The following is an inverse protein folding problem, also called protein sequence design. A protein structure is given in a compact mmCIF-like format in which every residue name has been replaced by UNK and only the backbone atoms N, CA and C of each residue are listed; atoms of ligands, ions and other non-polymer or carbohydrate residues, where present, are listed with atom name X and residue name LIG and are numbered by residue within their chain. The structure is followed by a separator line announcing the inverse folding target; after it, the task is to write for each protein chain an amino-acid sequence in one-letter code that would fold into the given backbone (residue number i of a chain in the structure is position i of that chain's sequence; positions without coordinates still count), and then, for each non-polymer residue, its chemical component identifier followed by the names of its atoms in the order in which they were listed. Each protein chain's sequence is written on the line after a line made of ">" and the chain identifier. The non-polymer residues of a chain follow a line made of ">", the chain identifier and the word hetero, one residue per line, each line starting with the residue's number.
data_IF_919626288027
#
_entry.id   IF_919626288027
#
_cell.length_a   1.000
_cell.length_b   1.000
_cell.length_c   1.000
_cell.angle_alpha   90.00
_cell.angle_beta   90.00
_cell.angle_gamma   90.00
#
_symmetry.space_group_name_H-M   'P 1'
#
loop_
_entity.id
_entity.type
_entity.pdbx_description
1 polymer ?
#
# COMPACT_ATOMS: atom_id res chain seq x y z
N UNK A 1 -10.18 -17.98 -17.30
CA UNK A 1 -9.07 -17.29 -15.83
C UNK A 1 -10.08 -16.34 -15.39
N UNK A 2 -9.92 -16.62 -13.62
CA UNK A 2 -10.50 -15.96 -12.80
C UNK A 2 -9.43 -14.38 -12.67
N UNK A 3 -10.68 -13.17 -13.11
CA UNK A 3 -10.30 -11.79 -13.53
C UNK A 3 -9.72 -11.34 -12.10
N UNK A 4 -8.61 -10.91 -12.13
CA UNK A 4 -8.44 -10.19 -10.52
C UNK A 4 -8.86 -8.59 -10.44
N UNK A 5 -8.72 -8.52 -8.96
CA UNK A 5 -9.12 -6.90 -7.98
C UNK A 5 -8.96 -5.87 -9.09
N UNK A 6 -7.55 -6.53 -9.88
CA UNK A 6 -6.93 -5.08 -10.45
C UNK A 6 -7.40 -5.13 -11.60
N UNK A 7 -7.35 -6.07 -12.04
CA UNK A 7 -8.54 -5.95 -13.69
C UNK A 7 -10.01 -4.65 -13.21
N UNK A 8 -10.48 -5.16 -12.49
CA UNK A 8 -11.99 -4.41 -12.24
C UNK A 8 -11.60 -3.28 -11.86
N UNK A 9 -10.83 -2.91 -11.10
CA UNK A 9 -10.13 -1.60 -11.11
C UNK A 9 -10.15 -0.61 -11.90
N UNK A 10 -9.23 -1.47 -13.03
CA UNK A 10 -9.20 -0.78 -13.97
C UNK A 10 -10.19 0.21 -15.48
N UNK A 11 -10.80 -1.55 -15.51
CA UNK A 11 -12.36 -0.88 -16.34
C UNK A 11 -13.26 -0.43 -15.84
N UNK A 12 -13.47 -0.11 -14.11
CA UNK A 12 -14.34 0.49 -13.92
C UNK A 12 -14.74 1.55 -13.86
N UNK A 13 -13.83 2.78 -14.95
CA UNK A 13 -13.94 4.30 -15.35
C UNK A 13 -14.38 4.08 -16.40
N UNK A 14 -14.44 2.74 -17.23
CA UNK A 14 -14.98 2.57 -18.54
C UNK A 14 -16.29 2.37 -18.27
N UNK A 15 -16.56 1.49 -17.14
CA UNK A 15 -18.12 0.90 -16.91
C UNK A 15 -18.95 2.30 -16.53
N UNK A 16 -18.29 3.45 -15.49
CA UNK A 16 -19.03 4.79 -15.25
C UNK A 16 -20.14 5.49 -16.51
N UNK A 17 -18.69 5.55 -17.45
CA UNK A 17 -18.57 6.18 -18.63
C UNK A 17 -20.13 5.01 -19.65
N UNK A 18 -19.96 4.39 -20.20
CA UNK A 18 -21.18 3.69 -20.42
C UNK A 18 -22.28 3.44 -19.46
N UNK A 19 -22.20 3.10 -18.35
CA UNK A 19 -23.43 3.54 -17.69
C UNK A 19 -23.85 4.63 -17.17
N UNK A 20 -23.34 5.87 -17.52
CA UNK A 20 -23.85 7.27 -17.78
C UNK A 20 -24.36 7.44 -19.10
N UNK A 21 -24.15 6.14 -20.24
CA UNK A 21 -24.56 6.05 -21.61
C UNK A 21 -25.74 6.09 -21.98
N UNK A 22 -26.41 4.56 -20.35
CA UNK A 22 -27.71 4.47 -20.32
C UNK A 22 -27.82 3.28 -20.89
N UNK A 23 -26.66 2.53 -20.98
CA UNK A 23 -26.08 0.62 -21.40
C UNK A 23 -26.55 0.01 -20.61
N UNK A 24 -27.08 -1.02 -20.73
CA UNK A 24 -27.58 -2.57 -20.35
C UNK A 24 -26.64 -3.17 -19.61
N UNK A 25 -27.02 -3.80 -18.29
CA UNK A 25 -26.16 -4.78 -17.74
C UNK A 25 -25.35 -5.65 -18.62
N UNK A 26 -26.59 -6.21 -19.64
CA UNK A 26 -25.84 -7.09 -20.97
C UNK A 26 -24.89 -6.13 -21.81
N UNK A 27 -24.83 -5.36 -22.10
CA UNK A 27 -24.18 -4.69 -22.83
C UNK A 27 -22.76 -4.32 -22.18
N UNK A 28 -23.07 -3.29 -21.20
CA UNK A 28 -21.52 -3.71 -20.21
C UNK A 28 -20.61 -4.81 -20.06
N UNK A 29 -21.87 -6.09 -19.93
CA UNK A 29 -20.54 -7.22 -19.53
C UNK A 29 -20.01 -7.62 -20.58
N UNK A 30 -20.82 -7.83 -22.34
CA UNK A 30 -19.97 -7.89 -23.40
C UNK A 30 -18.79 -6.90 -23.76
N UNK A 31 -18.96 -5.63 -23.64
CA UNK A 31 -18.12 -4.46 -23.74
C UNK A 31 -16.99 -4.98 -22.84
N UNK A 32 -17.03 -4.66 -21.63
CA UNK A 32 -16.12 -4.62 -20.73
C UNK A 32 -15.64 -6.29 -20.40
N UNK A 33 -16.15 -7.55 -21.55
CA UNK A 33 -15.71 -8.93 -20.89
C UNK A 33 -15.96 -8.97 -19.85
N UNK A 34 -16.59 -8.72 -18.57
CA UNK A 34 -17.13 -9.27 -17.85
C UNK A 34 -17.77 -10.13 -17.66
N UNK A 35 -18.56 -10.95 -16.55
CA UNK A 35 -19.87 -11.67 -15.99
C UNK A 35 -20.84 -10.24 -15.82
N UNK A 36 -21.72 -10.98 -16.00
CA UNK A 36 -22.86 -10.20 -15.87
C UNK A 36 -23.52 -9.85 -15.03
N UNK A 37 -23.48 -10.97 -13.83
CA UNK A 37 -23.46 -10.70 -12.56
C UNK A 37 -22.40 -9.66 -11.94
N UNK A 38 -21.45 -9.29 -12.28
CA UNK A 38 -20.61 -8.20 -11.79
C UNK A 38 -21.03 -6.89 -12.57
N UNK A 39 -21.56 -7.34 -13.90
CA UNK A 39 -21.93 -5.48 -14.43
C UNK A 39 -23.16 -5.43 -13.64
N UNK A 40 -24.11 -6.50 -13.23
CA UNK A 40 -25.44 -5.86 -12.51
C UNK A 40 -24.92 -5.75 -11.18
N UNK A 41 -24.46 -6.06 -10.80
CA UNK A 41 -23.84 -5.90 -8.97
C UNK A 41 -23.13 -4.32 -9.24
N UNK A 42 -22.44 -4.12 -10.60
CA UNK A 42 -22.10 -2.38 -10.26
C UNK A 42 -23.08 -1.73 -10.46
N UNK A 43 -23.90 -2.15 -11.54
CA UNK A 43 -25.32 -0.95 -12.55
C UNK A 43 -26.23 -0.80 -11.35
N UNK A 44 -26.95 -1.76 -10.58
CA UNK A 44 -27.90 -1.80 -10.18
C UNK A 44 -28.19 -2.17 -8.21
N UNK A 45 -27.16 -2.68 -8.05
CA UNK A 45 -26.40 -3.33 -6.36
C UNK A 45 -25.46 -1.60 -6.23
N UNK A 46 -25.09 -0.88 -6.96
CA UNK A 46 -23.85 0.48 -6.63
C UNK A 46 -22.90 -0.77 -6.05
N UNK A 47 -22.24 -1.55 -6.49
CA UNK A 47 -21.19 -2.54 -5.56
C UNK A 47 -19.66 -1.50 -6.44
N UNK A 48 -19.33 -1.28 -5.58
CA UNK A 48 -17.68 -0.57 -6.25
C UNK A 48 -16.58 -1.56 -6.22
N UNK A 49 -15.87 -2.06 -7.07
CA UNK A 49 -14.23 -3.11 -6.96
C UNK A 49 -13.77 -2.68 -5.64
N UNK A 50 -13.48 -3.25 -5.03
CA UNK A 50 -12.79 -2.93 -4.21
C UNK A 50 -10.97 -3.25 -4.05
N UNK A 51 -10.49 -2.34 -4.19
CA UNK A 51 -9.00 -1.57 -3.53
C UNK A 51 -8.38 -3.49 -3.52
N UNK A 52 -7.58 -4.09 -3.96
CA UNK A 52 -6.74 -4.95 -3.32
C UNK A 52 -5.68 -4.39 -2.00
N UNK A 53 -5.88 -5.71 -1.01
CA UNK A 53 -5.07 -4.96 -0.01
C UNK A 53 -3.40 -4.46 0.14
N UNK A 54 -3.00 -5.18 -1.31
CA UNK A 54 -1.83 -4.80 -1.94
C UNK A 54 -1.62 -3.49 -2.29
N UNK A 55 -2.67 -3.00 -3.06
CA UNK A 55 -2.82 -1.54 -3.93
C UNK A 55 -3.41 -0.70 -2.71
N UNK A 56 -4.08 -1.35 -0.92
CA UNK A 56 -3.98 -0.44 -0.15
C UNK A 56 -2.95 -0.05 0.56
N UNK A 57 -1.88 -0.85 0.41
CA UNK A 57 -0.54 -0.77 0.86
C UNK A 57 -0.10 -0.02 0.16
N UNK A 58 0.00 0.12 -1.13
CA UNK A 58 1.08 1.08 -2.18
C UNK A 58 0.39 2.69 -2.06
N UNK A 59 -1.02 2.58 -2.26
CA UNK A 59 -1.53 3.82 -1.54
C UNK A 59 -1.40 4.93 -0.22
N UNK A 60 -1.27 3.55 0.46
CA UNK A 60 -1.00 4.01 2.12
C UNK A 60 0.90 4.56 1.87
N UNK A 61 1.48 3.96 1.64
CA UNK A 61 2.85 4.18 1.15
C UNK A 61 3.06 6.03 0.38
N UNK A 62 2.16 5.89 -0.41
CA UNK A 62 2.09 6.94 -1.33
C UNK A 62 1.51 7.91 -0.76
N UNK A 63 0.79 8.45 0.33
CA UNK A 63 0.27 9.15 1.34
C UNK A 63 1.04 9.59 2.30
N UNK A 64 1.43 8.51 2.69
CA UNK A 64 2.42 8.29 4.49
C UNK A 64 3.98 8.08 4.56
N UNK A 65 4.30 7.22 3.78
CA UNK A 65 5.67 7.00 3.32
C UNK A 65 6.10 8.00 3.18
N UNK A 66 7.37 7.68 3.30
CA UNK A 66 8.26 6.29 3.59
C UNK A 66 8.08 6.06 5.03
N UNK A 67 8.17 4.97 5.52
CA UNK A 67 7.17 4.37 6.90
C UNK A 67 8.35 3.31 7.70
N UNK A 68 8.62 3.21 8.91
CA UNK A 68 8.81 2.18 9.47
C UNK A 68 8.14 1.00 9.54
N UNK A 69 8.27 0.15 9.45
CA UNK A 69 7.34 -1.69 9.64
C UNK A 69 6.62 -1.60 11.08
N UNK A 70 7.41 -0.88 12.13
CA UNK A 70 6.45 -0.89 13.20
C UNK A 70 5.17 0.32 13.49
N UNK A 71 5.19 0.61 12.53
CA UNK A 71 4.18 2.00 12.41
C UNK A 71 3.06 1.21 11.53
N UNK A 72 3.67 0.76 10.48
CA UNK A 72 3.42 -0.20 9.47
C UNK A 72 2.20 -1.20 10.06
N UNK A 73 2.93 -1.95 10.99
CA UNK A 73 1.96 -3.00 11.31
C UNK A 73 0.89 -2.75 12.22
N UNK A 74 0.82 -1.59 12.44
CA UNK A 74 -0.24 -1.34 13.29
C UNK A 74 -1.27 -1.21 12.45
N UNK A 75 -1.27 -0.83 10.75
CA UNK A 75 -2.40 -0.22 10.01
C UNK A 75 -2.46 -1.32 9.10
N UNK A 76 -1.44 -2.50 8.90
CA UNK A 76 -1.01 -3.49 7.84
C UNK A 76 -0.71 -4.44 8.40
N UNK A 77 -0.95 -5.66 9.05
CA UNK A 77 -0.37 -6.54 9.62
C UNK A 77 0.42 -7.41 8.84
N UNK A 78 -0.28 -7.59 7.64
CA UNK A 78 0.73 -8.64 6.37
C UNK A 78 2.14 -7.55 5.35
N UNK A 79 2.05 -6.40 6.10
CA UNK A 79 2.77 -5.82 4.96
C UNK A 79 4.04 -6.97 4.96
N UNK A 80 4.51 -7.71 4.98
CA UNK A 80 5.90 -8.19 4.64
C UNK A 80 5.45 -8.98 4.12
N UNK A 81 4.41 -9.60 3.37
CA UNK A 81 3.89 -10.67 2.61
C UNK A 81 3.28 -9.47 1.14
N UNK A 82 3.03 -8.82 1.45
CA UNK A 82 2.80 -7.70 0.87
C UNK A 82 3.84 -6.85 -0.45
N UNK A 83 4.75 -7.30 0.80
CA UNK A 83 5.73 -6.29 0.47
C UNK A 83 6.44 -7.79 -0.53
N UNK A 84 6.73 -8.77 -0.48
CA UNK A 84 7.04 -10.12 -1.71
C UNK A 84 6.14 -10.43 -2.71
N UNK A 85 4.96 -10.03 -2.59
CA UNK A 85 3.86 -9.81 -3.66
C UNK A 85 4.20 -8.76 -4.53
N UNK A 86 4.06 -7.63 -3.82
CA UNK A 86 4.63 -6.29 -4.31
C UNK A 86 5.85 -6.46 -5.45
N UNK A 87 7.16 -6.93 -4.86
CA UNK A 87 8.44 -7.85 -5.61
C UNK A 87 8.34 -8.02 -6.82
N UNK A 88 7.37 -9.06 -6.71
CA UNK A 88 7.24 -10.25 -7.75
C UNK A 88 6.10 -9.53 -9.05
N UNK A 89 5.53 -8.44 -8.49
CA UNK A 89 4.68 -8.26 -9.24
C UNK A 89 5.19 -6.73 -9.65
N UNK A 90 6.17 -6.25 -9.66
CA UNK A 90 7.08 -5.23 -10.27
C UNK A 90 6.32 -3.55 -9.83
N UNK A 91 5.43 -3.71 -8.32
CA UNK A 91 4.71 -2.62 -7.96
C UNK A 91 5.70 -1.66 -7.34
N UNK A 92 6.89 -1.38 -7.33
CA UNK A 92 7.82 -0.25 -6.98
C UNK A 92 7.90 -0.16 -5.30
N UNK A 93 7.33 -0.89 -4.57
CA UNK A 93 7.37 -1.02 -3.25
C UNK A 93 9.04 -1.49 -3.06
N UNK A 94 9.82 -0.96 -2.10
CA UNK A 94 11.19 -1.19 -1.46
C UNK A 94 11.28 -0.88 -0.21
N UNK A 95 12.01 -2.22 0.84
CA UNK A 95 12.54 -2.10 1.10
C UNK A 95 13.87 -2.14 1.97
N UNK A 96 13.93 -0.90 2.93
CA UNK A 96 15.11 -0.25 3.77
C UNK A 96 15.62 -0.87 4.69
N UNK A 97 16.90 -1.81 4.65
CA UNK A 97 17.30 -2.25 6.51
C UNK A 97 18.66 -0.98 7.15
N UNK A 98 18.11 -0.18 8.40
CA UNK A 98 19.43 0.50 8.59
C UNK A 98 19.88 -0.78 9.59
N UNK A 99 21.27 -0.60 9.49
CA UNK A 99 22.36 -1.74 9.41
C UNK A 99 23.10 -1.06 11.06
N UNK A 100 23.37 -1.96 12.09
CA UNK A 100 24.40 -1.34 13.01
C UNK A 100 23.54 -0.62 14.88
N UNK A 101 22.27 -0.67 13.89
CA UNK A 101 21.60 0.20 15.55
C UNK A 101 20.52 -1.35 16.03
N UNK A 102 20.41 -1.40 17.41
CA UNK A 102 19.37 -2.18 18.03
C UNK A 102 18.04 -1.29 17.91
N UNK A 103 17.45 -1.13 16.55
CA UNK A 103 16.09 -0.67 16.47
C UNK A 103 15.08 -1.68 16.29
N UNK A 104 15.49 -3.10 16.73
CA UNK A 104 14.25 -4.29 16.21
C UNK A 104 13.23 -3.57 15.08
N UNK A 105 11.82 -3.45 14.96
CA UNK A 105 11.03 -3.26 13.99
C UNK A 105 11.16 -2.08 13.62
N UNK A 106 11.83 -0.88 14.04
CA UNK A 106 12.23 0.86 13.47
C UNK A 106 13.51 0.94 12.66
N UNK A 107 14.10 -0.94 12.41
CA UNK A 107 14.94 -1.07 11.41
C UNK A 107 14.79 -0.82 10.19
N UNK A 108 13.25 -1.76 10.08
CA UNK A 108 12.97 -1.90 8.68
C UNK A 108 11.93 -0.78 8.31
N UNK A 109 12.23 0.04 6.82
CA UNK A 109 11.53 1.13 6.06
C UNK A 109 11.33 0.68 5.02
N UNK A 110 9.67 0.90 4.92
CA UNK A 110 8.71 0.71 3.30
C UNK A 110 8.71 2.09 2.59
N UNK A 111 8.87 1.72 1.07
CA UNK A 111 8.52 3.65 0.46
C UNK A 111 8.59 3.16 -0.70
N UNK A 112 8.23 3.48 -1.50
CA UNK A 112 8.01 3.70 -2.88
C UNK A 112 9.00 4.44 -3.55
N UNK A 113 9.62 3.85 -4.94
CA UNK A 113 10.34 4.33 -5.87
C UNK A 113 9.87 6.48 -5.54
N UNK A 114 11.09 7.37 -5.58
CA UNK A 114 10.85 8.58 -5.82
C UNK A 114 10.92 8.96 -4.28
N UNK A 115 10.72 8.31 -3.13
CA UNK A 115 11.19 8.67 -1.94
C UNK A 115 12.21 8.49 -0.94
N UNK A 116 13.07 8.31 -1.78
CA UNK A 116 14.56 8.03 -1.25
C UNK A 116 15.22 9.20 -0.47
N UNK A 117 14.82 10.06 -0.61
CA UNK A 117 15.56 11.58 -0.09
C UNK A 117 14.85 11.81 1.23
N UNK A 118 13.66 11.63 1.23
CA UNK A 118 12.69 11.53 2.34
C UNK A 118 12.94 10.62 3.18
N UNK A 119 13.31 9.23 2.65
CA UNK A 119 13.60 8.33 3.61
C UNK A 119 15.33 8.64 4.41
N UNK A 120 16.25 8.65 3.88
CA UNK A 120 17.38 9.35 4.20
C UNK A 120 17.02 10.51 5.47
N UNK A 121 16.25 11.50 5.30
CA UNK A 121 15.72 12.63 6.06
C UNK A 121 15.20 11.80 7.45
N UNK A 122 13.68 11.09 7.39
CA UNK A 122 13.52 10.47 8.43
C UNK A 122 14.24 9.38 9.05
N UNK A 123 15.43 8.53 8.38
CA UNK A 123 16.01 7.84 9.30
C UNK A 123 16.88 8.58 10.23
N UNK A 124 17.55 9.60 9.34
CA UNK A 124 18.83 10.61 10.14
C UNK A 124 17.36 11.22 11.31
N UNK A 125 17.13 11.72 11.37
CA UNK A 125 15.46 11.87 12.39
C UNK A 125 15.45 10.73 13.64
N UNK A 126 15.28 9.94 13.00
CA UNK A 126 15.11 8.71 13.86
C UNK A 126 16.45 7.85 14.73
N UNK A 127 17.34 8.28 13.87
CA UNK A 127 18.59 7.99 14.58
C UNK A 127 19.26 8.92 15.82
N UNK A 128 18.36 10.20 15.07
CA UNK A 128 19.23 11.48 16.15
C UNK A 128 18.13 11.36 17.44
N UNK A 129 17.53 11.10 17.11
CA UNK A 129 15.86 10.49 18.06
C UNK A 129 16.78 9.90 19.25
N UNK A 130 16.48 8.37 18.53
CA UNK A 130 17.35 7.30 19.37
C UNK A 130 18.68 7.55 20.31
N UNK A 131 19.72 8.43 19.58
CA UNK A 131 20.66 8.89 20.47
C UNK A 131 21.23 9.57 21.47
N UNK A 132 19.43 10.86 21.27
CA UNK A 132 19.57 11.17 22.51
C UNK A 132 18.69 10.69 23.92
N UNK A 133 17.74 9.70 23.37
CA UNK A 133 17.30 8.64 24.76
C UNK A 133 18.40 7.73 24.81
N UNK A 134 19.49 7.33 24.23
CA UNK A 134 20.19 6.33 24.88
C UNK A 134 21.18 7.51 25.63
N UNK A 135 21.20 8.41 25.26
CA UNK A 135 22.36 8.75 26.40
C UNK A 135 21.72 9.46 27.60
N UNK A 136 20.16 10.17 27.49
CA UNK A 136 19.28 10.01 28.91
C UNK A 136 19.54 9.05 30.00
N UNK A 137 19.06 7.60 28.86
CA UNK A 137 18.59 6.87 29.89
C UNK A 137 20.16 6.31 30.75
N UNK A 138 21.03 6.40 30.01
CA UNK A 138 22.95 5.87 30.29
C UNK A 138 23.20 6.98 31.87
N UNK A 139 23.00 8.50 31.86
CA UNK A 139 22.82 9.69 32.56
C UNK A 139 21.93 9.17 33.82
N UNK A 140 20.58 8.44 33.52
CA UNK A 140 19.74 8.15 34.89
C UNK A 140 20.01 7.25 35.60
N UNK A 141 21.27 6.17 34.99
CA UNK A 141 21.38 4.61 35.37
C UNK A 141 22.51 4.93 36.23
N UNK A 142 23.35 5.74 36.09
CA UNK A 142 24.96 6.24 36.49
C UNK A 142 24.37 7.46 38.36
N UNK A 143 23.85 7.54 37.86
CA UNK A 143 23.17 8.05 39.31
C UNK A 143 22.38 7.05 40.34
#
# INVERSE_FOLDING_TARGET
>A
MRKGKEFYNKIYSQFLELAKKGASAKEISKSLNISYSTAYAWLVKKRKPKNSALMEFRNFLRKNGPTAASELKKKIPKHNEFYHISSKRGLGIRRMHIKGLRLGQYAYWYYLDGQEELLKKRIKSLVKKYKKAKEKIIKTIEF
#
